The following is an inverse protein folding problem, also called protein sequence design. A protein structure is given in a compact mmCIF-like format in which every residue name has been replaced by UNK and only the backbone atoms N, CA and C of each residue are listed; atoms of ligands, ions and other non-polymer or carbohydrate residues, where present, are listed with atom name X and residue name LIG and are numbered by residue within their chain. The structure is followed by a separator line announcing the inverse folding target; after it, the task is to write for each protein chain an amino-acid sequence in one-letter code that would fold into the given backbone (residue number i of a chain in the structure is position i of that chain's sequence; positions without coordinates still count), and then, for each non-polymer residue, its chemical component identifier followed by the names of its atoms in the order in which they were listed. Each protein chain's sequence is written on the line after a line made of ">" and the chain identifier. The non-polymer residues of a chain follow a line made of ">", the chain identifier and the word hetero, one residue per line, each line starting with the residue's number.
data_IF_790340215436
#
_entry.id   IF_790340215436
#
_cell.length_a   1.000
_cell.length_b   1.000
_cell.length_c   1.000
_cell.angle_alpha   90.00
_cell.angle_beta   90.00
_cell.angle_gamma   90.00
#
_symmetry.space_group_name_H-M   'P 1'
#
loop_
_entity.id
_entity.type
_entity.pdbx_description
1 polymer ?
#
# COMPACT_ATOMS: atom_id res chain seq x y z
N UNK A 1 1.31 28.51 -72.66
CA UNK A 1 0.76 27.60 -72.36
C UNK A 1 1.47 26.38 -72.69
N UNK A 2 2.33 25.60 -72.53
CA UNK A 2 2.37 24.94 -70.86
C UNK A 2 4.03 24.15 -71.15
N UNK A 3 4.37 24.62 -69.40
CA UNK A 3 5.87 23.90 -69.37
C UNK A 3 5.64 22.75 -68.82
N UNK A 4 6.60 22.04 -69.97
CA UNK A 4 7.05 20.53 -69.39
C UNK A 4 7.78 20.38 -68.17
N UNK A 5 7.46 20.07 -66.75
CA UNK A 5 8.11 20.00 -65.74
C UNK A 5 8.78 18.49 -65.85
N UNK A 6 10.15 18.71 -65.62
CA UNK A 6 11.05 17.21 -65.58
C UNK A 6 10.71 17.07 -64.06
N UNK A 7 10.49 15.78 -63.62
CA UNK A 7 10.27 15.36 -62.22
C UNK A 7 11.57 14.92 -61.93
N UNK A 8 12.56 15.74 -61.41
CA UNK A 8 13.72 15.28 -60.88
C UNK A 8 13.39 14.54 -59.57
N UNK A 9 13.59 13.08 -59.57
CA UNK A 9 13.17 12.35 -58.34
C UNK A 9 14.23 13.11 -57.07
N UNK A 10 14.12 13.40 -56.04
CA UNK A 10 14.45 13.55 -55.34
C UNK A 10 14.93 12.68 -54.57
N UNK A 11 16.48 11.98 -53.99
CA UNK A 11 16.53 11.04 -52.97
C UNK A 11 15.82 11.04 -51.78
N UNK A 12 15.16 10.12 -51.68
CA UNK A 12 14.59 9.69 -49.95
C UNK A 12 15.47 9.73 -49.32
N UNK A 13 15.57 10.68 -48.16
CA UNK A 13 16.25 10.69 -47.08
C UNK A 13 15.78 8.95 -46.38
N UNK A 14 17.21 8.06 -45.88
CA UNK A 14 17.31 7.05 -45.28
C UNK A 14 16.48 6.97 -44.17
N UNK A 15 15.21 6.03 -44.25
CA UNK A 15 14.71 5.58 -42.96
C UNK A 15 15.29 5.75 -41.82
N UNK A 16 16.19 6.48 -41.00
CA UNK A 16 16.29 6.02 -39.83
C UNK A 16 15.91 4.73 -38.80
N UNK A 17 15.87 3.48 -39.05
CA UNK A 17 15.89 2.47 -37.94
C UNK A 17 15.81 2.49 -36.84
N UNK A 18 14.67 3.38 -36.23
CA UNK A 18 15.08 3.65 -34.99
C UNK A 18 13.54 4.38 -34.04
N UNK A 19 12.60 3.36 -34.62
CA UNK A 19 10.85 3.76 -34.08
C UNK A 19 10.85 2.67 -33.54
N UNK A 20 11.48 1.93 -32.52
CA UNK A 20 11.34 1.23 -31.40
C UNK A 20 11.60 2.19 -30.31
N UNK A 21 9.86 2.38 -29.84
CA UNK A 21 9.52 3.54 -28.52
C UNK A 21 10.47 3.13 -27.21
N UNK A 22 11.37 3.37 -27.16
CA UNK A 22 12.26 3.23 -25.96
C UNK A 22 11.23 3.26 -24.56
N UNK A 23 11.20 1.94 -23.97
CA UNK A 23 10.33 1.85 -23.45
C UNK A 23 10.59 2.52 -21.84
N UNK A 24 9.73 3.22 -21.40
CA UNK A 24 10.17 4.02 -20.12
C UNK A 24 11.11 3.04 -19.37
N UNK A 25 11.25 2.24 -19.68
CA UNK A 25 12.48 1.17 -18.69
C UNK A 25 13.58 1.05 -19.04
N UNK A 26 14.11 1.40 -20.30
CA UNK A 26 14.94 1.62 -21.30
C UNK A 26 15.90 2.96 -20.89
N UNK A 27 15.08 3.83 -20.67
CA UNK A 27 15.75 5.27 -20.05
C UNK A 27 15.91 5.55 -18.76
N UNK A 28 15.07 4.39 -17.69
CA UNK A 28 15.63 4.52 -16.47
C UNK A 28 16.73 3.93 -15.94
N UNK A 29 17.62 4.18 -15.90
CA UNK A 29 18.90 3.80 -15.40
C UNK A 29 18.83 2.58 -14.54
N UNK A 30 19.38 1.20 -14.60
CA UNK A 30 19.43 0.27 -13.65
C UNK A 30 19.27 0.76 -12.39
N UNK A 31 20.50 1.34 -11.90
CA UNK A 31 20.63 2.38 -10.75
C UNK A 31 19.69 3.03 -10.15
N UNK A 32 18.70 3.58 -10.72
CA UNK A 32 17.88 4.11 -10.46
C UNK A 32 16.66 3.32 -9.75
N UNK A 33 16.11 1.85 -10.95
CA UNK A 33 15.59 1.27 -10.40
C UNK A 33 15.76 0.31 -8.98
N UNK A 34 16.88 0.35 -9.01
CA UNK A 34 17.27 -0.35 -8.00
C UNK A 34 17.16 0.57 -6.57
N UNK A 35 17.81 2.20 -6.77
CA UNK A 35 17.27 2.72 -5.58
C UNK A 35 15.65 3.24 -5.15
N UNK A 36 15.14 2.82 -6.07
CA UNK A 36 13.62 2.87 -6.18
C UNK A 36 12.70 1.77 -5.47
N UNK A 37 13.60 0.68 -5.77
CA UNK A 37 13.30 -0.95 -5.27
C UNK A 37 13.41 -0.63 -3.60
N UNK A 38 14.49 -0.43 -3.15
CA UNK A 38 15.21 -0.34 -1.85
C UNK A 38 14.35 0.67 -1.10
N UNK A 39 13.50 1.97 -1.67
CA UNK A 39 12.60 3.09 -1.55
C UNK A 39 11.94 2.78 -0.87
N UNK A 40 10.87 1.67 -1.83
CA UNK A 40 9.90 0.86 -2.06
C UNK A 40 9.84 -0.15 -1.08
N UNK A 41 11.17 -0.72 -0.88
CA UNK A 41 10.90 -2.07 0.53
C UNK A 41 11.38 -1.34 1.64
N UNK A 42 11.96 -0.13 1.68
CA UNK A 42 12.26 0.65 3.31
C UNK A 42 10.63 1.10 3.75
N UNK A 43 9.89 1.61 2.51
CA UNK A 43 8.98 2.26 3.24
C UNK A 43 7.76 0.81 3.24
N UNK A 44 7.55 -0.02 2.72
CA UNK A 44 7.16 -1.63 2.92
C UNK A 44 7.09 -1.76 4.71
N UNK A 45 8.64 -2.01 4.90
CA UNK A 45 9.18 -2.08 6.32
C UNK A 45 8.56 -1.16 7.42
N UNK A 46 8.42 0.58 6.93
CA UNK A 46 7.75 1.24 8.27
C UNK A 46 6.58 0.67 7.95
N UNK A 47 5.26 0.53 6.90
CA UNK A 47 4.35 0.51 6.86
C UNK A 47 3.52 -0.83 7.57
N UNK A 48 4.57 -2.09 7.96
CA UNK A 48 4.39 -2.92 8.47
C UNK A 48 4.41 -2.78 9.66
N UNK A 49 5.47 -2.40 10.00
CA UNK A 49 5.88 -1.73 11.76
C UNK A 49 4.75 -0.93 12.07
N UNK A 50 4.33 0.02 11.51
CA UNK A 50 3.05 1.35 11.91
C UNK A 50 1.59 0.01 12.19
N UNK A 51 1.40 -1.05 11.12
CA UNK A 51 0.29 -2.08 11.33
C UNK A 51 0.25 -2.71 12.43
N UNK A 52 1.66 -3.25 12.91
CA UNK A 52 1.99 -4.03 14.17
C UNK A 52 1.79 -3.03 15.41
N UNK A 53 2.33 -2.07 15.49
CA UNK A 53 1.90 -0.81 16.51
C UNK A 53 0.83 -0.76 16.79
N UNK A 54 -0.06 -0.65 15.29
CA UNK A 54 -1.70 -0.05 15.93
C UNK A 54 -2.39 -1.15 16.37
N UNK A 55 -1.96 -2.49 16.21
CA UNK A 55 -2.62 -3.67 16.68
C UNK A 55 -2.22 -3.86 18.24
N UNK A 56 -0.85 -3.80 18.70
CA UNK A 56 -0.42 -3.33 19.86
C UNK A 56 -1.00 -2.31 20.70
N UNK A 57 -1.30 -1.84 20.32
CA UNK A 57 -2.15 -0.08 20.81
C UNK A 57 -3.56 -0.75 21.07
N UNK A 58 -4.19 -1.36 20.17
CA UNK A 58 -5.51 -2.22 20.09
C UNK A 58 -5.67 -2.60 21.39
N UNK A 59 -4.95 -3.65 21.57
CA UNK A 59 -5.12 -4.97 22.20
C UNK A 59 -5.04 -4.29 23.92
N UNK A 60 -3.60 -3.43 23.92
CA UNK A 60 -3.31 -2.68 25.30
C UNK A 60 -4.78 -1.89 25.92
N UNK A 61 -5.59 -1.02 24.61
CA UNK A 61 -6.31 -0.60 24.95
C UNK A 61 -7.65 -1.53 25.47
N UNK A 62 -7.82 -2.36 25.02
CA UNK A 62 -8.86 -3.57 25.34
C UNK A 62 -8.25 -3.95 26.02
N UNK A 63 -7.01 -4.12 26.80
CA UNK A 63 -6.69 -5.09 27.99
C UNK A 63 -7.04 -3.57 29.47
N UNK A 64 -6.69 -2.50 29.30
CA UNK A 64 -6.64 -1.94 29.87
C UNK A 64 -8.20 -1.06 30.12
N UNK A 65 -8.86 -1.60 29.10
CA UNK A 65 -10.90 -1.00 29.52
C UNK A 65 -10.60 -2.32 30.19
N UNK A 66 -10.54 -3.30 29.72
CA UNK A 66 -11.16 -4.71 30.88
C UNK A 66 -10.51 -5.21 32.08
N UNK A 67 -9.64 -4.45 32.30
CA UNK A 67 -8.84 -4.34 33.89
C UNK A 67 -9.71 -3.00 34.43
N UNK A 68 -10.38 -1.90 33.82
CA UNK A 68 -11.03 -0.56 34.29
C UNK A 68 -12.17 -1.36 34.95
N UNK A 69 -13.04 -2.16 34.05
CA UNK A 69 -14.23 -3.34 33.85
C UNK A 69 -14.07 -4.18 35.30
N UNK A 70 -13.03 -4.67 35.18
CA UNK A 70 -12.67 -5.86 36.29
C UNK A 70 -12.50 -5.18 38.05
N UNK A 71 -11.84 -3.57 37.84
CA UNK A 71 -12.20 -3.08 38.94
C UNK A 71 -13.37 -2.21 39.21
N UNK A 72 -14.47 -2.06 38.23
CA UNK A 72 -15.44 -1.45 38.31
C UNK A 72 -16.54 -2.23 39.18
N UNK A 73 -16.53 -2.41 40.32
CA UNK A 73 -17.71 -2.95 40.81
C UNK A 73 -19.73 -3.24 40.77
N UNK A 74 -19.93 -1.80 39.65
CA UNK A 74 -20.82 -1.95 39.09
C UNK A 74 -20.87 -2.65 37.96
N UNK A 75 -20.26 -2.94 37.33
CA UNK A 75 -19.84 -3.22 35.93
C UNK A 75 -20.20 -5.17 36.59
N UNK A 76 -19.17 -5.70 37.66
CA UNK A 76 -19.07 -6.69 37.85
C UNK A 76 -20.16 -7.63 38.79
N UNK A 77 -21.14 -6.24 39.47
CA UNK A 77 -22.53 -6.32 39.76
C UNK A 77 -23.25 -7.02 38.98
N UNK A 78 -23.61 -6.19 37.29
CA UNK A 78 -24.56 -6.21 37.21
C UNK A 78 -23.85 -7.69 35.97
N UNK A 79 -22.49 -8.25 35.86
CA UNK A 79 -22.18 -9.24 35.16
C UNK A 79 -23.01 -10.35 35.88
N UNK A 80 -22.54 -10.60 37.55
CA UNK A 80 -22.71 -11.50 38.02
C UNK A 80 -23.97 -11.55 38.32
N UNK A 81 -24.84 -10.93 38.28
CA UNK A 81 -26.55 -11.41 38.76
C UNK A 81 -26.82 -11.44 37.51
N UNK A 82 -26.49 -11.26 36.30
CA UNK A 82 -26.70 -11.86 34.97
C UNK A 82 -25.95 -13.52 35.17
N UNK A 83 -24.89 -13.75 36.04
CA UNK A 83 -25.01 -15.28 35.26
C UNK A 83 -25.13 -16.14 36.71
N UNK A 84 -25.19 -15.10 38.24
CA UNK A 84 -25.69 -16.44 38.97
C UNK A 84 -27.59 -16.40 38.99
N UNK A 85 -27.85 -17.37 38.57
CA UNK A 85 -29.50 -17.58 38.47
C UNK A 85 -28.91 -18.50 39.39
N UNK A 86 -29.12 -18.21 40.45
CA UNK A 86 -29.15 -19.35 41.96
C UNK A 86 -30.60 -20.09 41.89
N UNK A 87 -31.59 -19.38 41.43
CA UNK A 87 -32.65 -20.20 40.97
C UNK A 87 -32.69 -21.15 40.23
N UNK A 88 -31.47 -21.79 39.35
CA UNK A 88 -30.99 -23.31 38.87
C UNK A 88 -30.47 -24.00 40.16
N UNK A 89 -29.64 -23.97 41.23
CA UNK A 89 -28.91 -24.85 42.10
C UNK A 89 -29.66 -24.93 43.54
N UNK A 90 -31.58 -24.74 43.26
CA UNK A 90 -32.42 -24.77 44.71
C UNK A 90 -32.76 -26.30 43.88
#
# INVERSE_FOLDING_TARGET
>A
MAGKRNARHAPKPPKSGGDQPATLKDMLSPEILNKLKAQADALKADEAQRIEDQRIRKEEAKKAEQQRLDNDFGYLLNQSTVDVDWRKHK
#
